data_IF_222520921796
#
_entry.id   IF_222520921796
#
_cell.length_a   1.000
_cell.length_b   1.000
_cell.length_c   1.000
_cell.angle_alpha   90.00
_cell.angle_beta   90.00
_cell.angle_gamma   90.00
#
_symmetry.space_group_name_H-M   'P 1'
#
loop_
_entity.id
_entity.type
_entity.pdbx_description
1 polymer ?
#
# COMPACT_ATOMS: atom_id res chain seq x y z
N UNK A 1 15.43 26.98 -4.95
CA UNK A 1 16.75 27.20 -4.05
C UNK A 1 16.60 26.61 -2.16
N UNK A 2 16.81 25.38 -2.13
CA UNK A 2 16.54 24.78 -0.57
C UNK A 2 17.49 25.06 0.27
N UNK A 3 18.65 25.36 -0.14
CA UNK A 3 19.89 25.90 0.53
C UNK A 3 19.75 26.79 1.96
N UNK A 4 18.74 27.75 1.05
CA UNK A 4 18.63 29.04 2.16
C UNK A 4 18.21 28.69 4.03
N UNK A 5 17.13 27.51 3.53
CA UNK A 5 16.75 27.00 4.61
C UNK A 5 17.53 26.48 5.99
N UNK A 6 19.13 25.67 5.88
CA UNK A 6 20.05 25.19 6.09
C UNK A 6 20.51 26.54 7.28
N UNK A 7 20.78 27.72 6.88
CA UNK A 7 20.98 29.11 7.35
C UNK A 7 20.19 29.50 8.79
N UNK A 8 18.91 29.45 8.00
CA UNK A 8 17.93 29.64 9.45
C UNK A 8 17.14 28.68 10.27
N UNK A 9 17.43 27.38 9.86
CA UNK A 9 17.06 26.33 10.49
C UNK A 9 17.97 26.60 12.06
N UNK A 10 19.13 26.56 12.28
CA UNK A 10 19.63 26.69 13.70
C UNK A 10 18.74 27.45 14.85
N UNK A 11 17.72 28.24 14.65
CA UNK A 11 17.50 29.05 15.87
C UNK A 11 15.94 28.40 15.59
N UNK A 12 15.19 27.85 15.03
CA UNK A 12 13.72 27.29 14.77
C UNK A 12 13.79 25.58 15.07
N UNK A 13 12.75 25.40 15.52
CA UNK A 13 12.79 23.74 15.45
C UNK A 13 11.41 23.23 14.32
N UNK A 14 10.42 24.37 14.10
CA UNK A 14 9.84 23.95 13.04
C UNK A 14 10.04 23.70 11.76
N UNK A 15 11.04 24.95 11.65
CA UNK A 15 12.15 24.90 10.51
C UNK A 15 12.95 23.47 10.23
N UNK A 16 13.87 22.95 11.36
CA UNK A 16 14.41 22.06 10.76
C UNK A 16 13.64 20.62 10.90
N UNK A 17 12.21 20.59 11.36
CA UNK A 17 11.76 19.36 11.40
C UNK A 17 11.09 19.55 9.85
N UNK A 18 10.55 20.60 9.25
CA UNK A 18 10.16 20.68 7.99
C UNK A 18 11.76 20.45 6.85
N UNK A 19 12.80 21.16 7.38
CA UNK A 19 13.77 21.29 6.28
C UNK A 19 14.23 18.80 6.51
N UNK A 20 14.32 18.60 7.39
CA UNK A 20 14.43 16.95 7.73
C UNK A 20 13.42 16.51 6.84
N UNK A 21 12.03 16.61 7.20
CA UNK A 21 11.44 16.18 6.08
C UNK A 21 11.14 16.64 4.36
N UNK A 22 11.92 17.82 4.16
CA UNK A 22 12.14 17.40 2.99
C UNK A 22 13.50 17.11 2.36
N UNK A 23 14.52 16.53 3.47
CA UNK A 23 15.71 16.09 3.25
C UNK A 23 15.44 14.66 2.95
N UNK A 24 14.58 14.19 4.04
CA UNK A 24 14.38 12.36 2.97
C UNK A 24 13.68 11.84 2.17
N UNK A 25 13.39 13.22 1.11
CA UNK A 25 12.47 13.00 0.02
C UNK A 25 13.75 13.29 -1.22
N UNK A 26 14.75 13.90 -0.99
CA UNK A 26 15.81 14.58 -1.76
C UNK A 26 16.70 14.00 -2.15
N UNK A 27 17.14 13.08 -2.12
CA UNK A 27 18.52 12.42 -2.08
C UNK A 27 19.79 12.85 -2.00
N UNK A 28 20.13 14.31 -2.84
CA UNK A 28 21.23 15.80 -2.64
C UNK A 28 20.82 16.45 -0.89
N UNK A 29 19.81 16.89 -1.05
CA UNK A 29 19.61 17.58 0.20
C UNK A 29 19.86 16.37 1.45
N UNK A 30 19.05 15.40 1.15
CA UNK A 30 19.74 14.56 2.30
C UNK A 30 20.94 14.19 2.58
N UNK A 31 22.03 13.96 1.84
CA UNK A 31 23.31 13.69 1.97
C UNK A 31 24.01 14.50 2.22
N UNK A 32 23.82 16.18 2.03
CA UNK A 32 24.22 17.30 2.70
C UNK A 32 24.26 17.37 3.95
N UNK A 33 22.92 17.55 4.38
CA UNK A 33 22.51 17.64 5.47
C UNK A 33 22.93 16.20 6.69
N UNK A 34 22.92 15.20 5.97
CA UNK A 34 23.62 14.60 7.14
C UNK A 34 25.41 14.66 7.33
N UNK A 35 26.07 15.12 6.05
CA UNK A 35 27.30 15.27 6.07
C UNK A 35 27.51 16.20 7.35
N UNK A 36 26.63 16.99 7.06
CA UNK A 36 27.17 18.60 7.68
C UNK A 36 26.69 18.11 8.99
N UNK A 37 25.36 17.56 9.47
CA UNK A 37 25.66 17.49 11.01
C UNK A 37 26.38 16.35 11.37
N UNK A 38 26.34 15.29 11.31
CA UNK A 38 27.69 14.50 11.44
C UNK A 38 28.73 14.86 11.65
N UNK A 39 29.14 16.03 10.39
CA UNK A 39 30.95 16.26 10.81
C UNK A 39 30.50 17.45 11.74
N UNK A 40 29.64 17.97 12.47
CA UNK A 40 28.80 18.57 13.95
C UNK A 40 30.08 17.81 15.08
N UNK A 41 31.38 19.09 15.18
CA UNK A 41 32.04 17.99 16.54
C UNK A 41 31.25 18.23 18.20
N UNK A 42 30.25 18.71 18.62
CA UNK A 42 29.30 18.03 19.52
C UNK A 42 28.90 17.44 19.58
N UNK A 43 29.00 16.12 20.45
CA UNK A 43 27.94 15.33 20.39
C UNK A 43 26.87 15.40 20.48
N UNK A 44 26.52 16.43 21.45
CA UNK A 44 24.68 16.35 21.70
C UNK A 44 24.08 17.18 20.26
N UNK A 45 24.66 18.08 19.34
CA UNK A 45 24.25 18.52 17.91
C UNK A 45 23.60 17.03 17.36
N UNK A 46 24.90 16.35 17.18
CA UNK A 46 24.34 14.58 16.71
C UNK A 46 23.66 14.23 16.86
N UNK A 47 23.54 13.84 18.23
CA UNK A 47 22.21 13.43 19.37
C UNK A 47 20.90 13.27 18.96
N UNK A 48 20.95 14.92 18.91
CA UNK A 48 19.70 15.80 18.53
C UNK A 48 19.36 15.33 17.25
N UNK A 49 20.21 15.66 16.04
CA UNK A 49 19.97 15.29 15.02
C UNK A 49 19.38 13.81 14.13
N UNK A 50 20.01 12.92 14.99
CA UNK A 50 19.64 11.40 14.98
C UNK A 50 18.69 11.11 14.95
N UNK A 51 17.74 11.77 16.72
CA UNK A 51 16.46 11.81 17.25
C UNK A 51 15.41 12.17 16.47
N UNK A 52 15.44 13.73 15.78
CA UNK A 52 14.96 14.42 14.70
C UNK A 52 14.62 13.53 13.21
N UNK A 53 15.65 12.97 12.97
CA UNK A 53 15.75 11.95 11.61
C UNK A 53 14.94 10.91 12.20
N UNK A 54 14.63 10.44 13.07
CA UNK A 54 14.44 8.70 13.53
C UNK A 54 12.98 9.10 13.36
N UNK A 55 12.39 10.23 14.14
CA UNK A 55 11.01 10.42 14.22
C UNK A 55 10.42 10.76 13.18
N UNK A 56 11.28 11.44 12.06
CA UNK A 56 10.73 11.66 10.32
C UNK A 56 10.48 10.28 9.91
N UNK A 57 11.45 9.82 9.98
CA UNK A 57 11.53 8.43 9.59
C UNK A 57 10.33 7.44 10.09
N UNK A 58 9.84 7.44 11.59
CA UNK A 58 9.23 6.67 11.78
C UNK A 58 7.71 6.75 11.09
N UNK A 59 7.45 8.51 11.17
CA UNK A 59 6.40 8.83 10.45
C UNK A 59 6.01 8.34 9.21
N UNK A 60 7.69 8.50 8.51
CA UNK A 60 6.62 8.15 7.13
C UNK A 60 6.47 6.77 6.72
N UNK A 61 7.28 5.88 7.96
CA UNK A 61 6.79 4.74 8.12
C UNK A 61 5.75 3.54 8.01
N UNK A 62 5.05 4.65 9.10
CA UNK A 62 3.74 4.32 9.28
C UNK A 62 2.56 4.62 8.15
N UNK A 63 2.97 6.04 7.65
CA UNK A 63 2.39 6.29 6.33
C UNK A 63 2.40 5.29 5.06
N UNK A 64 3.65 4.53 4.87
CA UNK A 64 4.47 3.98 4.17
C UNK A 64 3.11 2.69 4.39
N UNK A 65 3.54 2.19 5.43
CA UNK A 65 2.85 0.99 5.99
C UNK A 65 1.52 0.60 5.53
N UNK A 66 0.56 1.73 5.95
CA UNK A 66 -1.07 2.08 5.49
C UNK A 66 -1.16 2.23 4.19
N UNK A 67 -0.21 2.60 3.05
CA UNK A 67 -0.33 2.50 1.61
C UNK A 67 -0.34 1.11 1.07
N UNK A 68 0.66 0.40 1.82
CA UNK A 68 1.23 -1.02 1.45
C UNK A 68 -0.12 -1.90 1.67
N UNK A 69 -0.65 -1.64 3.13
CA UNK A 69 -2.09 -2.54 3.53
C UNK A 69 -2.96 -2.32 2.47
N UNK A 70 -3.59 -0.99 1.89
CA UNK A 70 -4.32 -0.73 1.30
C UNK A 70 -4.20 -0.97 -0.37
N UNK A 71 -3.20 -1.11 -0.66
CA UNK A 71 -2.93 -1.38 -1.60
C UNK A 71 -2.95 -3.26 -2.03
N UNK A 72 -2.72 -4.25 -1.07
CA UNK A 72 -2.57 -5.10 -0.95
C UNK A 72 -4.42 -5.74 -0.64
N UNK A 73 -4.89 -4.84 0.10
CA UNK A 73 -6.69 -5.06 0.30
C UNK A 73 -6.90 -5.09 -0.90
N UNK A 74 -6.84 -4.12 -1.63
CA UNK A 74 -7.51 -3.53 -3.44
C UNK A 74 -7.04 -4.50 -3.89
N UNK A 75 -5.78 -5.06 -4.23
CA UNK A 75 -5.77 -6.19 -4.74
C UNK A 75 -6.20 -7.51 -4.52
N UNK A 76 -6.30 -8.16 -3.11
CA UNK A 76 -6.99 -8.99 -2.67
C UNK A 76 -8.56 -8.83 -3.16
N UNK A 77 -9.08 -7.99 -2.79
CA UNK A 77 -10.63 -7.77 -2.85
C UNK A 77 -11.18 -8.18 -4.90
N UNK A 78 -10.04 -7.14 -5.13
CA UNK A 78 -10.03 -7.29 -7.19
C UNK A 78 -10.46 -8.98 -7.15
N UNK A 79 -9.46 -9.27 -6.85
CA UNK A 79 -9.38 -10.89 -7.22
C UNK A 79 -10.55 -11.90 -6.53
N UNK A 80 -10.85 -11.34 -5.54
CA UNK A 80 -11.99 -12.42 -5.04
C UNK A 80 -13.18 -11.91 -5.61
N UNK A 81 -13.62 -10.59 -5.44
CA UNK A 81 -14.87 -10.27 -6.30
C UNK A 81 -14.60 -10.65 -7.95
N UNK A 82 -13.60 -10.72 -8.66
CA UNK A 82 -13.53 -11.45 -9.59
C UNK A 82 -13.76 -13.09 -9.62
N UNK A 83 -13.49 -13.64 -8.62
CA UNK A 83 -13.97 -15.23 -8.70
C UNK A 83 -15.16 -15.22 -8.47
N UNK A 84 -15.58 -15.16 -7.07
CA UNK A 84 -16.82 -14.50 -6.65
C UNK A 84 -17.85 -14.46 -7.38
N UNK A 85 -17.50 -13.37 -8.80
CA UNK A 85 -18.15 -13.05 -10.03
C UNK A 85 -18.62 -14.45 -10.97
N UNK A 86 -17.52 -14.67 -11.11
CA UNK A 86 -17.29 -15.99 -11.94
C UNK A 86 -18.12 -16.98 -11.98
N UNK A 87 -17.81 -16.88 -10.40
CA UNK A 87 -18.52 -18.67 -10.07
C UNK A 87 -20.27 -18.46 -10.16
N UNK A 88 -21.11 -17.17 -9.94
CA UNK A 88 -22.10 -16.63 -9.81
C UNK A 88 -22.67 -16.45 -10.98
N UNK A 89 -21.45 -16.17 -12.08
CA UNK A 89 -22.28 -16.21 -13.59
C UNK A 89 -22.11 -17.54 -13.84
N UNK A 90 -21.35 -18.56 -13.51
CA UNK A 90 -21.67 -19.98 -13.88
C UNK A 90 -22.83 -20.47 -12.96
N UNK A 91 -22.89 -20.49 -12.00
CA UNK A 91 -24.42 -20.53 -11.23
C UNK A 91 -25.52 -20.08 -12.11
N UNK A 92 -25.86 -19.12 -12.84
CA UNK A 92 -26.33 -18.29 -13.48
C UNK A 92 -26.43 -19.05 -14.66
N UNK A 93 -25.91 -18.89 -15.46
CA UNK A 93 -26.27 -20.17 -16.55
C UNK A 93 -26.57 -21.41 -16.24
N UNK A 94 -26.39 -21.87 -15.65
CA UNK A 94 -26.42 -23.60 -14.84
C UNK A 94 -27.71 -23.45 -14.46
N UNK A 95 -28.33 -22.60 -13.86
CA UNK A 95 -30.04 -22.59 -13.67
C UNK A 95 -30.52 -21.85 -15.12
N UNK A 96 -30.14 -21.26 -15.83
CA UNK A 96 -30.97 -21.04 -17.03
C UNK A 96 -30.63 -21.88 -17.86
N UNK A 97 -30.05 -22.90 -18.24
CA UNK A 97 -29.85 -24.02 -18.81
C UNK A 97 -31.05 -25.38 -18.54
N UNK A 98 -30.77 -25.29 -17.20
CA UNK A 98 -31.85 -26.29 -16.34
C UNK A 98 -33.36 -25.88 -16.36
N UNK A 99 -33.45 -24.12 -16.95
CA UNK A 99 -34.80 -23.90 -17.09
C UNK A 99 -35.34 -24.20 -18.55
N UNK A 100 -34.15 -24.37 -19.52
CA UNK A 100 -34.21 -25.23 -20.76
C UNK A 100 -34.38 -26.56 -20.87
N UNK A 101 -34.15 -27.17 -19.57
CA UNK A 101 -34.65 -28.29 -19.93
C UNK A 101 -33.43 -29.58 -20.83
N UNK A 102 -32.11 -28.67 -20.46
CA UNK A 102 -30.72 -29.18 -20.52
C UNK A 102 -30.80 -30.66 -19.29
N UNK A 103 -29.27 -31.43 -19.46
CA UNK A 103 -29.69 -32.36 -18.54
C UNK A 103 -28.17 -32.03 -17.98
N UNK A 104 -27.84 -32.55 -17.06
CA UNK A 104 -27.35 -31.92 -15.87
C UNK A 104 -25.77 -32.35 -16.41
N UNK A 105 -25.59 -33.65 -17.44
CA UNK A 105 -24.18 -34.11 -17.88
C UNK A 105 -23.75 -32.59 -19.03
N UNK A 106 -24.53 -32.79 -19.76
CA UNK A 106 -24.59 -31.54 -20.50
C UNK A 106 -23.92 -29.83 -20.02
N UNK A 107 -24.60 -29.79 -18.93
CA UNK A 107 -24.63 -28.99 -17.83
C UNK A 107 -23.34 -28.57 -17.45
N UNK A 108 -23.02 -29.63 -16.99
CA UNK A 108 -21.43 -30.14 -16.35
C UNK A 108 -20.49 -29.55 -17.35
N UNK A 109 -20.48 -30.30 -18.50
CA UNK A 109 -19.57 -29.88 -19.58
C UNK A 109 -19.43 -28.45 -19.96
N UNK A 110 -21.12 -27.70 -20.12
CA UNK A 110 -20.41 -26.34 -20.06
C UNK A 110 -19.88 -25.63 -18.74
N UNK A 111 -20.20 -25.54 -17.35
CA UNK A 111 -20.10 -24.54 -17.22
C UNK A 111 -19.13 -25.39 -15.93
N UNK A 112 -19.08 -26.72 -15.62
CA UNK A 112 -17.80 -27.34 -14.59
C UNK A 112 -18.94 -27.29 -13.07
N UNK A 113 -20.05 -27.20 -13.39
CA UNK A 113 -21.07 -27.69 -11.73
C UNK A 113 -21.11 -28.67 -11.64
N UNK A 114 -21.16 -29.65 -10.76
CA UNK A 114 -21.18 -30.80 -10.05
C UNK A 114 -22.73 -31.03 -9.91
N UNK A 115 -23.14 -32.59 -10.38
CA UNK A 115 -24.64 -32.56 -10.70
C UNK A 115 -25.19 -32.42 -8.81
N UNK A 116 -24.32 -32.37 -8.01
CA UNK A 116 -24.67 -32.28 -6.76
C UNK A 116 -25.62 -30.43 -6.48
N UNK A 117 -24.48 -30.00 -6.85
CA UNK A 117 -24.76 -28.54 -7.02
C UNK A 117 -25.60 -27.95 -7.82
N UNK A 118 -25.90 -28.97 -9.09
CA UNK A 118 -26.82 -28.61 -10.01
C UNK A 118 -28.12 -29.16 -9.55
N UNK A 119 -28.28 -30.06 -8.25
CA UNK A 119 -30.04 -30.78 -7.59
C UNK A 119 -30.25 -29.46 -6.97
N UNK A 120 -29.01 -28.33 -5.86
CA UNK A 120 -29.19 -27.76 -4.96
C UNK A 120 -30.09 -26.28 -6.01
N UNK A 121 -29.62 -26.16 -7.36
CA UNK A 121 -29.95 -25.04 -8.07
C UNK A 121 -31.27 -25.29 -8.41
N UNK A 122 -32.30 -26.27 -8.61
CA UNK A 122 -33.49 -26.34 -9.31
C UNK A 122 -34.20 -26.58 -8.00
#
# INVERSE_FOLDING_TARGET
>A
MRWLFLLEGSEDEEILKTLEEIAVQDPVLNQAIEEWEKSSDDPKVRAEYFARRKAVLDEMAVVREAELRLRKAIKQSKKEGREEGREEEKREVAKKLLEKGMDFKSIFEITGISEETLKDLR
#
